data_IF_258421471728
#
_entry.id   IF_258421471728
#
_cell.length_a   1.000
_cell.length_b   1.000
_cell.length_c   1.000
_cell.angle_alpha   90.00
_cell.angle_beta   90.00
_cell.angle_gamma   90.00
#
_symmetry.space_group_name_H-M   'P 1'
#
loop_
_entity.id
_entity.type
_entity.pdbx_description
1 polymer ?
#
# COMPACT_ATOMS: atom_id res chain seq x y z
N UNK A 1 -21.32 0.55 23.94
CA UNK A 1 -20.86 0.72 22.63
C UNK A 1 -19.69 0.20 23.16
N UNK A 2 -19.02 -0.44 22.27
CA UNK A 2 -18.00 -1.53 22.49
C UNK A 2 -17.38 -0.29 21.33
N UNK A 3 -15.66 0.18 21.78
CA UNK A 3 -15.07 0.79 20.34
C UNK A 3 -14.99 -0.93 19.36
N UNK A 4 -15.72 -0.31 17.98
CA UNK A 4 -15.54 -1.63 16.63
C UNK A 4 -13.64 -1.25 16.97
N UNK A 5 -13.41 -2.35 17.46
CA UNK A 5 -11.79 -2.90 16.85
C UNK A 5 -11.65 -2.43 15.38
N UNK A 6 -10.59 -2.02 14.70
CA UNK A 6 -9.73 -1.58 13.86
C UNK A 6 -9.89 -2.98 13.38
N UNK A 7 -10.63 -4.14 12.01
CA UNK A 7 -10.28 -5.24 11.48
C UNK A 7 -8.61 -5.16 11.67
N UNK A 8 -8.07 -6.35 11.95
CA UNK A 8 -6.63 -6.57 11.55
C UNK A 8 -6.43 -7.95 11.54
N UNK A 9 -5.22 -8.31 10.73
CA UNK A 9 -4.91 -9.56 10.41
C UNK A 9 -3.28 -9.37 11.10
N UNK A 10 -2.49 -10.53 11.64
CA UNK A 10 -1.16 -10.89 11.38
C UNK A 10 -1.04 -12.40 10.65
N UNK A 11 -0.08 -12.34 10.06
CA UNK A 11 0.75 -13.41 9.53
C UNK A 11 2.00 -13.25 8.74
N UNK A 12 2.25 -14.68 8.85
CA UNK A 12 4.09 -14.76 8.29
C UNK A 12 4.02 -15.19 6.65
N UNK A 13 5.00 -14.40 6.55
CA UNK A 13 4.78 -14.45 4.38
C UNK A 13 6.43 -14.65 3.68
N UNK A 14 6.72 -14.96 2.77
CA UNK A 14 7.70 -14.41 2.19
C UNK A 14 8.08 -13.95 1.20
N UNK A 15 8.72 -13.32 1.20
CA UNK A 15 9.18 -12.14 0.11
C UNK A 15 9.74 -12.67 -1.01
N UNK A 16 8.61 -13.33 -1.83
CA UNK A 16 8.98 -13.82 -3.21
C UNK A 16 9.57 -12.63 -4.72
N UNK A 17 9.99 -13.42 -5.20
CA UNK A 17 10.24 -12.85 -6.34
C UNK A 17 9.01 -12.79 -7.45
N UNK A 18 8.53 -11.65 -8.27
CA UNK A 18 7.55 -11.77 -9.00
C UNK A 18 8.29 -10.74 -10.54
N UNK A 19 7.05 -10.61 -11.14
CA UNK A 19 7.54 -9.78 -12.43
C UNK A 19 8.17 -10.57 -13.92
N UNK A 20 8.44 -9.87 -14.40
CA UNK A 20 9.37 -10.56 -15.78
C UNK A 20 11.16 -10.59 -15.35
N UNK A 21 11.67 -11.67 -16.05
CA UNK A 21 12.82 -11.35 -15.40
C UNK A 21 13.89 -10.26 -15.64
N UNK A 22 13.76 -9.68 -16.33
CA UNK A 22 14.83 -7.94 -16.84
C UNK A 22 14.12 -6.98 -15.82
N UNK A 23 13.13 -7.33 -14.81
CA UNK A 23 12.50 -6.21 -14.05
C UNK A 23 11.82 -6.93 -12.73
N UNK A 24 12.78 -7.42 -12.11
CA UNK A 24 12.24 -8.68 -10.74
C UNK A 24 11.33 -7.63 -9.67
N UNK A 25 10.22 -7.75 -9.23
CA UNK A 25 9.26 -7.12 -8.02
C UNK A 25 9.59 -8.08 -7.32
N UNK A 26 9.20 -7.41 -5.90
CA UNK A 26 9.04 -8.21 -4.81
C UNK A 26 7.89 -8.24 -4.08
N UNK A 27 7.09 -8.99 -3.70
CA UNK A 27 6.08 -9.45 -3.32
C UNK A 27 5.73 -10.06 -2.25
N UNK A 28 4.73 -10.23 -1.40
CA UNK A 28 4.25 -10.83 -0.24
C UNK A 28 2.63 -10.98 -0.54
N UNK A 29 2.59 -12.64 -0.51
CA UNK A 29 1.03 -13.46 -0.71
C UNK A 29 0.38 -12.95 0.47
N UNK A 30 -0.63 -12.49 0.40
CA UNK A 30 -1.72 -12.11 1.61
C UNK A 30 -2.23 -13.51 1.53
N UNK A 31 -2.66 -14.22 2.85
CA UNK A 31 -3.42 -15.44 2.72
C UNK A 31 -4.72 -15.09 3.02
N UNK A 32 -5.29 -15.79 2.65
CA UNK A 32 -7.14 -15.95 2.48
C UNK A 32 -7.74 -15.29 3.74
N UNK A 33 -7.37 -15.81 4.60
CA UNK A 33 -7.88 -15.33 6.02
C UNK A 33 -7.48 -14.28 6.26
N UNK A 34 -6.27 -13.49 6.13
CA UNK A 34 -5.68 -12.31 6.32
C UNK A 34 -6.46 -10.76 5.71
N UNK A 35 -6.69 -11.47 4.06
CA UNK A 35 -7.17 -10.34 3.23
C UNK A 35 -8.56 -10.11 3.39
N UNK A 36 -9.10 -11.13 3.79
CA UNK A 36 -10.55 -11.29 4.17
C UNK A 36 -10.95 -10.71 5.49
N UNK A 37 -10.07 -10.96 6.68
CA UNK A 37 -10.28 -10.35 7.76
C UNK A 37 -10.45 -8.56 7.59
N UNK A 38 -9.13 -8.05 7.08
CA UNK A 38 -9.14 -6.75 6.61
C UNK A 38 -10.14 -6.21 5.81
N UNK A 39 -10.94 -6.56 5.58
CA UNK A 39 -12.34 -5.70 4.55
C UNK A 39 -12.67 -6.45 2.94
N UNK A 40 -11.89 -7.80 2.74
CA UNK A 40 -12.45 -8.60 2.24
C UNK A 40 -11.69 -7.65 0.30
N UNK A 41 -12.64 -8.36 -0.39
CA UNK A 41 -12.85 -7.55 -1.63
C UNK A 41 -12.43 -6.24 -2.04
N UNK A 42 -13.34 -5.55 -0.96
CA UNK A 42 -13.46 -3.83 -0.93
C UNK A 42 -12.39 -3.30 -0.49
N UNK A 43 -10.85 -3.80 0.17
CA UNK A 43 -9.91 -3.57 0.40
C UNK A 43 -8.70 -3.36 -0.26
N UNK A 44 -9.22 -1.83 -1.12
CA UNK A 44 -7.77 -1.98 -1.92
C UNK A 44 -6.36 -1.21 -1.18
N UNK A 45 -6.48 -0.80 -0.02
CA UNK A 45 -5.36 -0.57 0.58
C UNK A 45 -5.04 -0.69 1.82
N UNK A 46 -4.12 -0.86 2.32
CA UNK A 46 -3.89 -1.19 4.29
C UNK A 46 -2.39 -0.44 4.36
N UNK A 47 -2.86 -0.56 5.66
CA UNK A 47 -1.18 0.29 6.57
C UNK A 47 -0.64 -1.60 6.73
N UNK A 48 0.48 -1.71 6.40
CA UNK A 48 1.57 -2.74 6.59
C UNK A 48 2.42 -2.17 7.44
N UNK A 49 2.56 -3.25 8.94
CA UNK A 49 3.79 -3.18 9.52
C UNK A 49 4.41 -4.44 9.25
N UNK A 50 5.55 -3.71 8.89
CA UNK A 50 6.63 -5.53 8.40
C UNK A 50 8.18 -5.07 8.94
N UNK A 51 8.50 -5.89 10.03
CA UNK A 51 9.65 -5.87 10.78
C UNK A 51 9.48 -4.39 11.74
N UNK A 52 8.16 -4.32 12.16
CA UNK A 52 8.00 -2.84 13.34
C UNK A 52 7.60 -1.42 12.22
N UNK A 53 8.60 -1.92 10.70
CA UNK A 53 7.95 -0.54 9.93
C UNK A 53 6.75 -0.06 9.52
N UNK A 54 5.99 0.74 9.51
CA UNK A 54 4.53 0.91 9.46
C UNK A 54 5.12 1.34 7.67
N UNK A 55 3.99 1.01 6.66
CA UNK A 55 3.65 1.47 5.45
C UNK A 55 2.67 1.39 4.76
N UNK A 56 2.17 2.37 3.74
CA UNK A 56 0.71 2.62 3.08
C UNK A 56 1.12 1.70 1.83
N UNK A 57 0.69 0.45 1.86
CA UNK A 57 0.41 -0.39 0.75
C UNK A 57 -0.84 -0.48 -0.40
N UNK A 58 -1.04 -1.20 -1.29
CA UNK A 58 -1.70 -1.72 -1.93
C UNK A 58 -2.10 -2.59 -1.99
N UNK A 59 -3.29 -3.15 -1.43
CA UNK A 59 -4.08 -4.73 -1.85
C UNK A 59 -4.43 -5.58 -3.00
N UNK A 60 -3.17 -5.86 -3.72
CA UNK A 60 -3.42 -6.04 -4.97
C UNK A 60 -3.88 -7.56 -5.32
N UNK A 61 -5.01 -7.34 -6.54
CA UNK A 61 -5.65 -8.71 -7.08
C UNK A 61 -4.00 -9.76 -7.47
N UNK A 62 -4.30 -10.89 -7.03
CA UNK A 62 -3.67 -12.09 -8.07
C UNK A 62 -4.03 -12.70 -8.61
N UNK A 63 -3.84 -13.28 -9.89
CA UNK A 63 -4.08 -14.51 -10.71
C UNK A 63 -5.06 -15.26 -10.32
N UNK A 64 -6.41 -15.83 -9.88
CA UNK A 64 -6.60 -16.61 -9.33
C UNK A 64 -8.06 -16.49 -7.78
N UNK A 65 -7.79 -15.15 -7.42
CA UNK A 65 -8.74 -14.60 -6.49
C UNK A 65 -7.77 -14.03 -5.44
N UNK A 66 -6.52 -14.43 -5.41
CA UNK A 66 -5.82 -13.86 -4.24
C UNK A 66 -5.34 -12.52 -4.00
N UNK A 67 -4.98 -12.45 -2.95
CA UNK A 67 -4.46 -11.21 -2.59
C UNK A 67 -2.94 -10.90 -2.50
N UNK A 68 -2.04 -10.02 -2.67
CA UNK A 68 -0.55 -9.57 -2.75
C UNK A 68 -0.40 -7.85 -2.22
N UNK A 69 0.64 -7.92 -1.61
CA UNK A 69 1.65 -6.92 -1.54
C UNK A 69 2.89 -6.32 -2.41
N UNK A 70 3.15 -5.32 -3.12
CA UNK A 70 4.35 -5.30 -3.69
C UNK A 70 4.60 -4.18 -2.95
N UNK A 71 6.32 -4.64 -2.61
CA UNK A 71 7.23 -4.15 -1.71
C UNK A 71 8.25 -3.50 -2.39
N UNK A 72 8.43 -1.91 -2.40
CA UNK A 72 9.33 -1.37 -3.71
C UNK A 72 10.55 -1.83 -2.67
N UNK A 73 11.53 -1.70 -3.43
CA UNK A 73 12.92 -2.02 -3.63
C UNK A 73 13.55 -1.53 -2.90
N UNK A 74 13.11 -0.24 -2.51
CA UNK A 74 13.89 0.81 -2.00
C UNK A 74 13.64 0.60 -0.32
N UNK A 75 12.04 0.02 -0.09
CA UNK A 75 11.24 -0.29 0.99
C UNK A 75 12.24 -1.20 1.39
N UNK A 76 12.57 -2.76 0.71
CA UNK A 76 13.35 -3.86 1.21
C UNK A 76 14.56 -3.34 1.27
N UNK A 77 15.45 -2.27 0.70
CA UNK A 77 17.07 -2.08 0.95
C UNK A 77 17.07 -1.22 2.84
N UNK A 78 16.17 -0.17 2.83
CA UNK A 78 15.64 0.37 4.07
C UNK A 78 15.66 -0.80 5.68
N UNK A 79 14.36 -1.64 4.99
CA UNK A 79 14.29 -2.85 5.98
C UNK A 79 15.36 -4.14 6.12
N UNK A 80 16.48 -3.79 5.34
CA UNK A 80 17.12 -5.09 5.45
C UNK A 80 16.93 -6.51 4.67
N UNK A 81 15.56 -6.60 3.92
CA UNK A 81 14.82 -7.63 3.61
C UNK A 81 15.53 -8.45 1.93
N UNK A 82 15.15 -9.85 2.19
CA UNK A 82 15.66 -10.77 1.07
C UNK A 82 14.57 -11.29 0.63
N UNK A 83 15.12 -11.23 -0.86
CA UNK A 83 14.04 -12.56 -1.90
C UNK A 83 14.34 -13.87 -0.68
N UNK A 84 12.92 -14.59 -0.15
CA UNK A 84 12.86 -15.55 0.44
C UNK A 84 12.95 -15.65 1.51
N UNK A 85 13.25 -14.29 2.40
CA UNK A 85 12.67 -14.52 3.94
C UNK A 85 11.53 -14.03 3.92
N UNK A 86 11.11 -15.33 5.47
CA UNK A 86 10.14 -15.26 6.05
C UNK A 86 10.09 -13.91 6.77
N UNK A 87 8.72 -13.00 6.47
CA UNK A 87 8.45 -11.96 7.16
C UNK A 87 7.32 -11.59 8.24
N UNK A 88 7.21 -11.31 9.05
CA UNK A 88 6.07 -10.76 9.85
C UNK A 88 5.40 -9.70 9.74
N UNK A 89 4.56 -9.55 9.20
CA UNK A 89 2.84 -8.94 8.58
C UNK A 89 2.47 -8.79 9.92
N UNK A 90 2.00 -7.33 9.90
CA UNK A 90 0.26 -6.99 10.73
C UNK A 90 0.01 -5.78 9.55
N UNK A 91 -1.69 -6.14 8.90
CA UNK A 91 -2.26 -5.49 8.38
C UNK A 91 -3.36 -4.84 8.86
N UNK A 92 -3.82 -4.20 8.63
CA UNK A 92 -5.14 -3.11 9.19
C UNK A 92 -5.46 -2.70 7.81
N UNK A 93 -7.26 -2.36 7.56
CA UNK A 93 -7.45 -1.62 6.33
C UNK A 93 -6.85 0.22 6.62
N UNK A 94 -6.65 0.71 5.46
CA UNK A 94 -6.02 2.05 5.48
C UNK A 94 -7.39 2.80 5.73
N UNK A 95 -7.81 4.06 6.64
CA UNK A 95 -8.86 4.49 6.90
C UNK A 95 -8.87 5.38 5.99
N UNK A 96 -7.65 5.75 4.94
CA UNK A 96 -7.93 6.97 3.98
C UNK A 96 -7.70 6.72 2.64
N UNK A 97 -7.77 5.48 2.22
CA UNK A 97 -7.07 5.24 1.21
C UNK A 97 -6.87 5.94 -0.33
N UNK A 98 -7.77 6.92 -0.64
CA UNK A 98 -7.41 7.85 -1.24
C UNK A 98 -7.10 9.17 -0.91
N UNK A 99 -6.32 9.37 0.37
CA UNK A 99 -5.25 10.45 0.91
C UNK A 99 -4.02 9.74 -0.02
N UNK A 100 -3.34 11.44 -0.10
CA UNK A 100 -2.36 12.21 -0.78
C UNK A 100 -1.18 12.53 0.01
N UNK A 101 -0.15 11.97 0.45
CA UNK A 101 0.84 13.02 0.86
C UNK A 101 0.91 13.87 0.02
N UNK A 102 0.88 15.56 -0.25
CA UNK A 102 1.50 16.00 -1.56
C UNK A 102 2.71 16.59 -0.66
N UNK A 103 3.46 16.84 -1.86
CA UNK A 103 5.08 17.40 -1.53
C UNK A 103 4.73 19.44 -1.29
N UNK A 104 5.55 20.00 -0.42
CA UNK A 104 4.85 21.07 -0.72
C UNK A 104 4.83 22.09 -1.30
N UNK A 105 5.66 21.85 -2.39
CA UNK A 105 5.67 22.56 -3.22
C UNK A 105 4.56 22.36 -4.22
N UNK A 106 4.03 21.05 -4.20
CA UNK A 106 3.08 21.15 -5.25
C UNK A 106 1.40 21.73 -4.11
N UNK A 107 1.62 21.36 -2.85
CA UNK A 107 0.58 21.89 -1.76
C UNK A 107 0.09 23.26 -2.03
N UNK A 108 1.61 24.08 -1.77
CA UNK A 108 1.37 25.49 -2.18
C UNK A 108 0.99 25.72 -3.69
N UNK A 109 1.64 25.37 -4.45
CA UNK A 109 1.20 25.94 -6.32
C UNK A 109 -0.34 25.30 -6.36
N UNK A 110 -1.22 23.99 -5.31
CA UNK A 110 -2.57 23.89 -5.48
C UNK A 110 -3.43 24.98 -4.93
N UNK A 111 -2.69 25.36 -3.70
CA UNK A 111 -3.70 26.89 -3.06
C UNK A 111 -3.24 27.62 -3.55
N UNK A 112 -2.53 27.87 -4.26
CA UNK A 112 -2.32 29.26 -5.06
C UNK A 112 -3.42 29.15 -6.04
N UNK A 113 -3.94 28.10 -6.55
CA UNK A 113 -4.76 28.14 -7.88
C UNK A 113 -5.72 27.15 -7.63
N UNK A 114 -7.44 27.94 -7.17
CA UNK A 114 -7.94 27.08 -6.96
C UNK A 114 -9.09 26.04 -7.70
N UNK A 115 -8.86 26.70 -9.16
CA UNK A 115 -9.47 25.86 -10.30
C UNK A 115 -8.53 24.46 -10.74
N UNK A 116 -7.60 24.45 -10.48
CA UNK A 116 -6.16 23.12 -10.61
C UNK A 116 -5.92 22.30 -9.52
N UNK A 117 -6.60 23.01 -7.99
CA UNK A 117 -6.99 22.23 -6.88
C UNK A 117 -7.96 21.51 -7.34
N UNK A 118 -9.46 22.00 -7.68
CA UNK A 118 -10.45 21.33 -8.20
C UNK A 118 -9.69 20.28 -9.41
N UNK A 119 -9.43 20.96 -10.56
CA UNK A 119 -8.99 19.80 -11.00
C UNK A 119 -8.08 18.31 -10.59
N UNK A 120 -7.01 18.89 -10.10
CA UNK A 120 -6.55 17.76 -8.65
C UNK A 120 -7.37 16.67 -7.84
N UNK A 121 -7.80 17.20 -7.92
CA UNK A 121 -8.77 16.38 -6.79
C UNK A 121 -10.07 15.77 -7.61
N UNK A 122 -10.19 16.20 -8.72
CA UNK A 122 -11.05 15.07 -9.52
C UNK A 122 -10.68 13.78 -9.94
N UNK A 123 -9.27 13.72 -9.82
CA UNK A 123 -8.71 12.41 -10.24
C UNK A 123 -8.70 11.41 -9.11
N UNK A 124 -8.32 9.96 -9.55
CA UNK A 124 -8.29 9.20 -8.64
C UNK A 124 -7.22 9.30 -7.97
N UNK A 125 -7.08 8.43 -6.96
CA UNK A 125 -5.98 8.54 -5.76
C UNK A 125 -4.71 8.45 -5.95
N UNK A 126 -4.99 6.68 -6.86
CA UNK A 126 -4.03 6.60 -7.76
C UNK A 126 -3.22 7.67 -8.78
N UNK A 127 -3.73 8.40 -9.28
CA UNK A 127 -3.21 9.72 -10.38
C UNK A 127 -2.55 10.61 -9.71
N UNK A 128 -3.46 11.19 -8.68
CA UNK A 128 -2.50 12.08 -7.78
C UNK A 128 -1.98 11.85 -6.95
N UNK A 129 -1.47 10.39 -6.40
CA UNK A 129 -0.29 9.91 -5.93
C UNK A 129 0.96 9.82 -7.41
N UNK A 130 0.79 9.79 -8.26
CA UNK A 130 1.87 9.66 -9.19
C UNK A 130 1.92 11.17 -9.48
N UNK A 131 0.94 12.22 -9.62
CA UNK A 131 1.12 13.10 -9.88
C UNK A 131 2.30 13.97 -8.74
N UNK A 132 2.16 14.03 -7.34
CA UNK A 132 2.54 13.95 -6.48
C UNK A 132 3.88 13.76 -6.03
N UNK A 133 4.71 12.17 -6.82
CA UNK A 133 5.85 11.87 -6.94
C UNK A 133 6.81 12.85 -7.81
N UNK A 134 6.02 13.08 -8.84
CA UNK A 134 7.12 13.81 -10.12
C UNK A 134 8.06 15.10 -9.48
N UNK A 135 6.84 15.59 -8.13
CA UNK A 135 7.38 17.21 -7.41
C UNK A 135 8.28 16.46 -7.02
#
# INVERSE_FOLDING_TARGET
MTPDAVPTATFRAVLEAGGPSFMPTQLLVVPEAAWLAVGGQATRRVIATLNGHTERLGLLPLAGGGRYLLIRKELCQQLALRIGQEIAVHLTPDPNPDHVDLPAELAEALAAWPAAEAAFHAHTGAMRRAMARKV
#
